data_IF_362138607420
#
_entry.id   IF_362138607420
#
_cell.length_a   1.000
_cell.length_b   1.000
_cell.length_c   1.000
_cell.angle_alpha   90.00
_cell.angle_beta   90.00
_cell.angle_gamma   90.00
#
_symmetry.space_group_name_H-M   'P 1'
#
loop_
_entity.id
_entity.type
_entity.pdbx_description
1 polymer ?
#
# COMPACT_ATOMS: atom_id res chain seq x y z
N UNK A 1 17.69 2.11 22.04
CA UNK A 1 16.97 2.11 20.96
C UNK A 1 16.95 0.96 20.05
N UNK A 2 15.66 0.11 20.19
CA UNK A 2 16.05 -1.09 19.47
C UNK A 2 16.04 -0.95 18.12
N UNK A 3 17.43 -2.21 17.76
CA UNK A 3 17.65 -2.13 16.45
C UNK A 3 16.07 -3.36 15.87
N UNK A 4 15.47 -2.30 15.57
CA UNK A 4 14.69 -2.73 14.59
C UNK A 4 14.95 -3.32 13.40
N UNK A 5 15.72 -4.44 13.30
CA UNK A 5 15.99 -4.71 12.46
C UNK A 5 15.33 -4.95 11.00
N UNK A 6 15.90 -3.81 9.92
CA UNK A 6 14.22 -3.11 9.08
C UNK A 6 13.89 -4.74 8.17
N UNK A 7 12.88 -4.93 8.73
CA UNK A 7 12.27 -6.56 8.61
C UNK A 7 12.13 -6.07 6.72
N UNK A 8 12.14 -4.90 6.14
CA UNK A 8 12.27 -4.89 4.51
C UNK A 8 13.20 -4.15 4.27
N UNK A 9 14.21 -4.51 2.92
CA UNK A 9 15.25 -3.39 2.75
C UNK A 9 14.61 -2.43 2.29
N UNK A 10 15.29 -1.43 1.98
CA UNK A 10 15.31 -0.32 1.89
C UNK A 10 14.60 -0.28 0.32
N UNK A 11 14.64 -0.92 -0.47
CA UNK A 11 14.39 -1.14 -2.15
C UNK A 11 12.67 -1.40 -1.78
N UNK A 12 12.26 -2.54 -1.22
CA UNK A 12 10.74 -2.94 -0.82
C UNK A 12 9.86 -1.83 0.15
N UNK A 13 10.75 -0.92 0.88
CA UNK A 13 10.12 -0.09 1.61
C UNK A 13 10.04 1.60 0.53
N UNK A 14 10.88 1.41 -0.41
CA UNK A 14 10.76 2.79 -1.60
C UNK A 14 9.18 2.35 -2.66
N UNK A 15 9.38 0.93 -2.79
CA UNK A 15 8.50 0.41 -3.61
C UNK A 15 6.84 0.82 -3.14
N UNK A 16 6.67 0.53 -1.96
CA UNK A 16 5.85 0.74 -0.55
C UNK A 16 5.28 2.20 -0.66
N UNK A 17 6.13 3.17 -0.30
CA UNK A 17 6.39 4.07 -0.26
C UNK A 17 5.15 5.03 -1.48
N UNK A 18 6.10 3.89 -2.70
CA UNK A 18 5.55 4.49 -4.13
C UNK A 18 4.09 4.35 -4.22
N UNK A 19 3.77 2.97 -4.43
CA UNK A 19 2.86 2.35 -3.85
C UNK A 19 1.66 3.38 -3.29
N UNK A 20 1.64 3.82 -2.28
CA UNK A 20 1.12 4.58 -1.39
C UNK A 20 0.81 5.37 -1.99
N UNK A 21 1.53 6.15 -2.24
CA UNK A 21 1.51 7.79 -3.06
C UNK A 21 1.02 7.86 -4.61
N UNK A 22 0.83 6.71 -5.13
CA UNK A 22 0.28 6.73 -6.45
C UNK A 22 -1.24 6.06 -5.88
N UNK A 23 -1.25 5.34 -5.07
CA UNK A 23 -2.96 5.17 -4.73
C UNK A 23 -3.70 6.18 -4.01
N UNK A 24 -3.24 7.26 -3.41
CA UNK A 24 -3.66 7.78 -2.63
C UNK A 24 -3.97 9.21 -3.30
N UNK A 25 -3.36 9.48 -4.42
CA UNK A 25 -2.99 10.25 -5.32
C UNK A 25 -4.11 10.58 -6.22
N UNK A 26 -4.60 9.07 -7.23
CA UNK A 26 -5.73 8.63 -7.89
C UNK A 26 -7.17 8.95 -7.65
N UNK A 27 -7.71 9.30 -8.79
CA UNK A 27 -9.14 9.70 -8.38
C UNK A 27 -10.13 8.64 -7.89
N UNK A 28 -9.70 7.51 -8.42
CA UNK A 28 -10.55 6.03 -7.55
C UNK A 28 -10.38 6.36 -6.22
N UNK A 29 -9.36 6.80 -4.91
CA UNK A 29 -9.02 7.07 -3.77
C UNK A 29 -9.89 8.22 -2.88
N UNK A 30 -9.52 9.24 -3.99
CA UNK A 30 -10.20 10.65 -4.13
C UNK A 30 -11.82 10.16 -4.17
N UNK A 31 -11.95 10.33 -4.95
CA UNK A 31 -13.80 9.61 -5.32
C UNK A 31 -14.41 8.62 -3.77
N UNK A 32 -13.91 7.86 -3.38
CA UNK A 32 -13.88 7.09 -2.27
C UNK A 32 -13.33 7.95 -0.80
N UNK A 33 -14.65 7.87 -0.20
CA UNK A 33 -14.47 9.06 1.59
C UNK A 33 -14.92 7.60 2.18
N UNK A 34 -15.30 6.77 2.33
CA UNK A 34 -14.86 5.74 3.36
C UNK A 34 -13.54 4.81 3.39
N UNK A 35 -12.71 4.85 2.26
CA UNK A 35 -11.50 4.79 2.67
C UNK A 35 -9.99 5.47 3.35
N UNK A 36 -9.42 5.16 4.42
CA UNK A 36 -8.32 6.08 4.61
C UNK A 36 -7.28 5.77 4.11
N UNK A 37 -6.65 6.84 4.45
CA UNK A 37 -5.03 6.85 3.37
C UNK A 37 -4.27 5.97 4.59
N UNK A 38 -4.59 5.33 5.93
CA UNK A 38 -4.14 4.60 6.50
C UNK A 38 -4.80 2.83 6.26
N UNK A 39 -5.41 3.02 6.19
CA UNK A 39 -6.20 1.38 5.75
C UNK A 39 -5.33 1.04 3.79
N UNK A 40 -5.61 1.64 3.53
CA UNK A 40 -4.57 1.59 2.40
C UNK A 40 -3.03 1.41 2.80
N UNK A 41 -2.31 2.29 3.17
CA UNK A 41 -1.02 1.77 3.92
C UNK A 41 -0.85 0.55 4.44
N UNK A 42 -1.71 -0.18 5.66
CA UNK A 42 -1.98 -1.23 6.42
C UNK A 42 -1.76 -2.10 5.24
N UNK A 43 -2.99 -1.89 3.77
CA UNK A 43 -2.90 -3.44 3.14
C UNK A 43 -1.86 -3.59 2.44
N UNK A 44 -1.10 -2.48 1.80
CA UNK A 44 -0.07 -2.79 1.24
C UNK A 44 1.19 -3.15 1.98
N UNK A 45 0.91 -2.82 3.80
CA UNK A 45 1.97 -3.35 4.29
C UNK A 45 1.47 -5.36 4.65
N UNK A 46 0.11 -5.31 4.68
CA UNK A 46 0.00 -6.90 4.47
C UNK A 46 0.38 -7.50 3.34
N UNK A 47 0.00 -6.72 1.88
CA UNK A 47 0.02 -7.28 0.58
C UNK A 47 2.08 -8.08 0.95
N UNK A 48 2.86 -7.19 1.09
CA UNK A 48 4.23 -7.00 1.24
C UNK A 48 5.14 -7.66 2.70
N UNK A 49 3.80 -8.05 3.76
CA UNK A 49 4.17 -9.32 4.57
C UNK A 49 4.03 -10.15 4.22
N UNK A 50 2.90 -10.32 3.28
CA UNK A 50 2.33 -12.16 2.43
C UNK A 50 3.58 -12.25 1.18
N UNK A 51 4.58 -11.44 1.10
CA UNK A 51 5.77 -11.65 -0.06
C UNK A 51 5.54 -10.87 -1.38
N UNK A 52 4.53 -9.98 -1.18
CA UNK A 52 4.38 -9.03 -2.75
C UNK A 52 5.54 -8.08 -2.63
N UNK A 53 5.73 -7.72 -3.69
CA UNK A 53 7.04 -6.89 -3.98
C UNK A 53 7.01 -6.01 -5.08
N UNK A 54 6.00 -6.29 -5.90
CA UNK A 54 5.82 -6.00 -7.30
C UNK A 54 5.17 -4.53 -7.18
N UNK A 55 5.46 -3.37 -7.41
CA UNK A 55 4.88 -1.85 -7.46
C UNK A 55 3.43 -2.19 -8.18
N UNK A 56 3.04 -2.74 -9.69
CA UNK A 56 1.82 -3.08 -9.67
C UNK A 56 0.94 -4.07 -9.39
N UNK A 57 1.36 -4.89 -8.93
CA UNK A 57 0.42 -6.19 -7.91
C UNK A 57 0.13 -5.19 -6.76
N UNK A 58 0.86 -4.76 -6.21
CA UNK A 58 0.91 -4.12 -4.85
C UNK A 58 -0.29 -2.55 -5.08
N UNK A 59 0.12 -1.84 -5.92
CA UNK A 59 -1.18 -1.16 -6.34
C UNK A 59 -2.53 -1.94 -6.54
N UNK A 60 -2.55 -2.71 -7.49
CA UNK A 60 -3.73 -3.13 -8.28
C UNK A 60 -4.67 -3.52 -6.79
N UNK A 61 -3.65 -4.57 -5.88
CA UNK A 61 -4.29 -5.05 -4.80
C UNK A 61 -4.57 -3.80 -4.16
N UNK A 62 -4.06 -2.57 -3.83
CA UNK A 62 -5.01 -1.79 -2.88
C UNK A 62 -6.45 -1.07 -4.36
N UNK A 63 -6.34 -1.04 -5.36
CA UNK A 63 -7.26 -0.64 -5.85
C UNK A 63 -8.79 -1.41 -5.96
N UNK A 64 -8.00 -2.62 -5.75
CA UNK A 64 -9.36 -3.89 -5.78
C UNK A 64 -10.20 -3.75 -4.08
N UNK A 65 -8.77 -3.53 -3.18
CA UNK A 65 -9.63 -3.27 -2.00
C UNK A 65 -10.34 -1.57 -1.99
N UNK A 66 -10.13 -0.90 -2.31
CA UNK A 66 -10.97 0.40 -3.15
C UNK A 66 -12.12 -0.20 -3.61
N UNK A 67 -12.42 -0.83 -5.00
CA UNK A 67 -13.22 -1.26 -5.45
C UNK A 67 -14.65 -2.40 -4.19
N UNK A 68 -14.20 -3.19 -3.58
CA UNK A 68 -15.28 -3.97 -2.69
C UNK A 68 -15.31 -3.23 -1.45
N UNK A 69 -14.73 -2.15 -1.26
CA UNK A 69 -15.26 -1.09 -0.02
C UNK A 69 -16.29 -0.08 -0.69
N UNK A 70 -17.16 -0.77 -1.63
CA UNK A 70 -18.08 0.10 -1.81
C UNK A 70 -19.54 -0.26 -1.11
#
# INVERSE_FOLDING_TARGET
MTDLKQKYDSSTIAVMRQALNEVVTDRRFLARKSVTPLEVAEHILQQAASGERDLNRLKNSAFEKLSTAA
#
